data_IF_462019536196
#
_entry.id   IF_462019536196
#
_cell.length_a   1.000
_cell.length_b   1.000
_cell.length_c   1.000
_cell.angle_alpha   90.00
_cell.angle_beta   90.00
_cell.angle_gamma   90.00
#
_symmetry.space_group_name_H-M   'P 1'
#
loop_
_entity.id
_entity.type
_entity.pdbx_description
1 polymer ?
#
# COMPACT_ATOMS: atom_id res chain seq x y z
N UNK A 1 -6.98 14.50 18.72
CA UNK A 1 -7.83 13.24 17.88
C UNK A 1 -9.31 13.28 17.66
N UNK A 2 -9.87 13.19 16.42
CA UNK A 2 -11.10 13.55 15.84
C UNK A 2 -11.50 13.38 14.38
N UNK A 3 -10.01 13.34 13.77
CA UNK A 3 -10.45 13.77 12.13
C UNK A 3 -8.98 12.80 11.59
N UNK A 4 -8.01 11.57 12.15
CA UNK A 4 -7.56 10.97 11.69
C UNK A 4 -8.08 9.67 11.95
N UNK A 5 -7.64 8.39 10.06
CA UNK A 5 -8.09 7.47 10.23
C UNK A 5 -7.03 6.31 9.94
N UNK A 6 -7.09 5.73 11.36
CA UNK A 6 -5.86 4.73 11.01
C UNK A 6 -6.71 3.26 10.51
N UNK A 7 -6.18 2.90 9.75
CA UNK A 7 -6.19 1.71 8.79
C UNK A 7 -5.24 0.17 9.02
N UNK A 8 -5.99 -0.63 9.68
CA UNK A 8 -4.88 -1.80 9.59
C UNK A 8 -4.02 -2.05 8.69
N UNK A 9 -3.21 -2.68 8.78
CA UNK A 9 -2.40 -3.18 7.74
C UNK A 9 -3.02 -3.87 6.07
N UNK A 10 -2.86 -3.53 5.56
CA UNK A 10 -3.53 -4.22 4.22
C UNK A 10 -2.39 -4.95 3.58
N UNK A 11 -2.89 -6.18 2.80
CA UNK A 11 -2.31 -7.23 2.31
C UNK A 11 -2.61 -7.63 0.64
N UNK A 12 -1.60 -7.97 0.17
CA UNK A 12 -1.49 -7.92 -1.46
C UNK A 12 -2.52 -8.90 -2.24
N UNK A 13 -4.01 -8.99 -1.37
CA UNK A 13 -5.32 -10.35 -2.41
C UNK A 13 -5.21 -9.18 -3.37
N UNK A 14 -5.31 -10.30 -4.13
CA UNK A 14 -5.65 -10.32 -5.37
C UNK A 14 -7.71 -10.35 -5.74
N UNK A 15 -8.60 -9.48 -6.61
CA UNK A 15 -9.57 -9.92 -6.88
C UNK A 15 -9.95 -11.32 -6.73
N UNK A 16 -9.53 -12.58 -7.46
CA UNK A 16 -9.51 -14.03 -7.20
C UNK A 16 -9.39 -14.89 -5.82
N UNK A 17 -9.13 -14.09 -4.54
CA UNK A 17 -9.09 -13.96 -3.31
C UNK A 17 -8.00 -14.86 -2.73
N UNK A 18 -6.73 -14.82 -3.96
CA UNK A 18 -5.61 -15.01 -3.92
C UNK A 18 -4.15 -14.01 -3.34
N UNK A 19 -3.23 -14.26 -2.74
CA UNK A 19 -2.14 -13.42 -2.69
C UNK A 19 -0.94 -13.30 -3.28
N UNK A 20 -0.56 -12.16 -3.59
CA UNK A 20 0.70 -12.19 -4.04
C UNK A 20 1.55 -12.91 -2.53
N UNK A 21 2.39 -14.09 -2.49
CA UNK A 21 2.73 -14.24 -1.48
C UNK A 21 4.37 -14.86 -2.24
N UNK A 22 5.52 -14.25 -1.25
CA UNK A 22 7.09 -14.69 -1.55
C UNK A 22 7.70 -14.17 -0.39
N UNK A 23 9.22 -13.98 -0.72
CA UNK A 23 10.02 -13.26 0.02
C UNK A 23 11.13 -12.52 -1.39
N UNK A 24 11.10 -11.17 -1.44
CA UNK A 24 11.92 -9.95 -1.98
C UNK A 24 13.66 -10.73 -2.21
N UNK A 25 14.24 -11.04 -2.70
CA UNK A 25 15.35 -11.48 -3.16
C UNK A 25 15.17 -12.95 -2.79
N UNK A 26 14.21 -13.68 -3.22
CA UNK A 26 14.52 -14.99 -2.88
C UNK A 26 13.72 -15.44 -4.13
N UNK A 27 12.23 -15.57 -4.17
CA UNK A 27 11.13 -16.16 -4.63
C UNK A 27 10.48 -14.65 -5.85
N UNK A 28 10.76 -13.39 -5.42
CA UNK A 28 10.41 -12.27 -5.88
C UNK A 28 11.07 -11.47 -6.48
N UNK A 29 11.22 -10.61 -7.12
CA UNK A 29 11.83 -9.27 -7.89
C UNK A 29 11.36 -8.15 -7.39
N UNK A 30 11.47 -7.19 -7.48
CA UNK A 30 11.30 -5.84 -7.13
C UNK A 30 10.20 -5.14 -7.63
N UNK A 31 10.15 -5.48 -9.08
CA UNK A 31 8.81 -5.31 -9.49
C UNK A 31 7.72 -6.00 -9.31
N UNK A 32 7.29 -7.10 -8.93
CA UNK A 32 6.64 -8.16 -8.10
C UNK A 32 6.12 -7.40 -7.04
N UNK A 33 7.23 -7.20 -6.20
CA UNK A 33 7.15 -6.66 -4.96
C UNK A 33 6.50 -4.90 -5.05
N UNK A 34 7.00 -4.04 -6.26
CA UNK A 34 6.03 -2.95 -6.25
C UNK A 34 4.51 -2.96 -6.32
N UNK A 35 4.49 -4.04 -7.75
CA UNK A 35 3.06 -4.55 -7.51
C UNK A 35 2.00 -5.04 -6.49
N UNK A 36 2.69 -5.67 -5.52
CA UNK A 36 2.71 -6.10 -4.63
C UNK A 36 2.51 -4.86 -3.53
N UNK A 37 2.86 -3.84 -3.29
CA UNK A 37 2.41 -2.66 -2.13
C UNK A 37 1.71 -1.70 -2.85
N UNK A 38 1.30 -1.31 -4.26
CA UNK A 38 0.41 -0.96 -4.78
C UNK A 38 -0.68 -1.36 -4.67
N UNK A 39 -1.12 -2.80 -4.73
CA UNK A 39 -2.48 -3.61 -4.34
C UNK A 39 -2.77 -4.05 -2.75
N UNK A 40 -1.60 -3.29 -2.00
CA UNK A 40 -1.96 -2.71 -0.49
C UNK A 40 -2.49 -1.32 -0.59
N UNK A 41 -1.93 -0.60 -1.26
CA UNK A 41 -2.21 0.94 -1.81
C UNK A 41 -3.71 0.78 -1.93
N UNK A 42 -3.94 0.12 -3.06
CA UNK A 42 -5.43 0.39 -3.81
C UNK A 42 -6.49 -0.20 -2.47
N UNK A 43 -6.28 -1.35 -1.68
CA UNK A 43 -7.10 -1.16 -0.24
C UNK A 43 -7.09 -0.30 0.76
N UNK A 44 -5.86 0.29 0.99
CA UNK A 44 -5.89 1.35 1.42
C UNK A 44 -7.58 2.93 1.32
N UNK A 45 -6.93 2.85 -0.05
CA UNK A 45 -8.11 3.48 -0.45
C UNK A 45 -9.35 3.03 -0.44
N UNK A 46 -9.54 1.70 -0.55
CA UNK A 46 -10.80 1.15 -0.60
C UNK A 46 -11.27 1.53 1.28
N UNK A 47 -10.75 1.32 1.71
CA UNK A 47 -10.72 0.97 3.21
C UNK A 47 -10.94 3.01 4.05
N UNK A 48 -10.73 3.63 3.00
CA UNK A 48 -10.66 4.97 3.49
C UNK A 48 -11.99 5.70 2.61
N UNK A 49 -12.30 5.17 1.65
CA UNK A 49 -13.46 5.22 0.48
C UNK A 49 -14.77 4.81 1.66
N UNK A 50 -14.58 3.59 2.31
CA UNK A 50 -15.47 2.76 3.21
C UNK A 50 -15.53 3.84 4.32
N UNK A 51 -15.33 4.26 5.21
CA UNK A 51 -14.95 5.03 6.29
C UNK A 51 -15.30 6.75 5.66
N UNK A 52 -15.47 6.88 4.84
CA UNK A 52 -15.86 8.24 4.24
C UNK A 52 -17.20 8.07 3.54
N UNK A 53 -17.69 7.01 4.06
CA UNK A 53 -19.23 6.33 3.45
C UNK A 53 -19.60 7.08 2.05
N UNK A 54 -18.30 6.58 1.30
CA UNK A 54 -18.07 6.86 -0.71
C UNK A 54 -17.15 8.30 -0.72
N UNK A 55 -17.43 9.24 0.04
CA UNK A 55 -17.17 10.01 -0.72
C UNK A 55 -14.93 10.66 -0.37
N UNK A 56 -14.17 10.07 -1.26
CA UNK A 56 -12.76 10.60 -1.11
C UNK A 56 -12.39 11.71 -0.64
N UNK A 57 -13.07 12.78 -1.01
CA UNK A 57 -13.01 14.52 -1.08
C UNK A 57 -12.86 14.87 0.53
N UNK A 58 -13.22 13.51 1.33
CA UNK A 58 -13.12 13.72 2.50
C UNK A 58 -11.83 13.82 3.25
N UNK A 59 -11.08 12.54 2.14
CA UNK A 59 -9.61 12.46 2.55
C UNK A 59 -8.63 13.51 2.21
N UNK A 60 -8.24 14.31 3.52
CA UNK A 60 -7.18 15.94 3.44
C UNK A 60 -6.04 15.66 2.96
N UNK A 61 -5.53 14.90 3.19
CA UNK A 61 -3.98 14.13 3.16
C UNK A 61 -3.76 12.76 3.58
N UNK A 62 -2.67 11.94 3.28
CA UNK A 62 -2.19 10.98 3.84
C UNK A 62 -0.94 11.44 4.84
N UNK A 63 -1.38 10.83 6.19
CA UNK A 63 -0.17 11.49 7.20
C UNK A 63 0.80 10.30 7.58
N UNK A 64 0.64 9.45 7.40
CA UNK A 64 1.83 8.38 7.09
C UNK A 64 1.11 7.15 6.33
N UNK A 65 2.37 6.45 5.82
CA UNK A 65 2.10 5.16 5.25
C UNK A 65 3.47 4.22 5.78
N UNK A 66 2.79 3.38 6.42
CA UNK A 66 3.92 2.15 6.92
C UNK A 66 3.91 0.96 5.86
N UNK A 67 5.22 0.43 5.59
CA UNK A 67 5.09 -0.58 4.44
C UNK A 67 6.31 -1.77 5.14
N UNK A 68 5.37 -2.77 5.40
CA UNK A 68 6.17 -3.97 6.05
C UNK A 68 6.55 -5.24 4.70
N UNK A 69 7.60 -5.56 4.14
CA UNK A 69 8.13 -6.02 3.75
C UNK A 69 8.80 -7.16 3.91
N UNK A 70 8.71 -8.68 3.27
CA UNK A 70 8.47 -10.42 3.26
C UNK A 70 10.14 -9.62 2.28
N UNK A 71 10.81 -10.11 2.80
CA UNK A 71 12.76 -10.36 2.03
C UNK A 71 13.78 -10.99 3.47
N UNK A 72 14.75 -10.94 2.38
CA UNK A 72 16.18 -11.69 2.35
C UNK A 72 16.49 -10.59 3.38
N UNK A 73 17.53 -11.28 4.16
CA UNK A 73 18.43 -10.42 4.71
C UNK A 73 19.67 -9.57 4.04
N UNK A 74 19.85 -10.21 2.79
CA UNK A 74 20.82 -9.29 1.93
C UNK A 74 20.06 -8.09 1.31
N UNK A 75 18.33 -8.54 0.71
CA UNK A 75 17.72 -7.46 -0.09
C UNK A 75 17.95 -5.90 0.69
N UNK A 76 17.88 -5.31 -0.17
CA UNK A 76 17.91 -3.94 0.53
C UNK A 76 17.21 -2.45 -0.25
N UNK A 77 16.32 -3.27 -1.05
CA UNK A 77 15.53 -1.91 -2.00
C UNK A 77 14.35 -2.12 -1.57
N UNK A 78 14.14 -2.15 -0.63
CA UNK A 78 12.49 -1.90 0.39
C UNK A 78 12.21 -0.51 -0.18
N UNK A 79 12.66 0.65 -0.15
CA UNK A 79 11.76 1.81 -0.27
C UNK A 79 11.42 1.13 -1.80
N UNK A 80 12.61 0.86 -2.72
CA UNK A 80 11.54 0.93 -4.35
C UNK A 80 10.11 0.08 -4.34
N UNK A 81 10.35 -0.49 -3.30
CA UNK A 81 9.21 -1.58 -3.36
C UNK A 81 7.74 -0.98 -2.94
N UNK A 82 7.92 -0.23 -1.44
CA UNK A 82 7.37 0.50 -1.00
C UNK A 82 6.50 1.92 -2.04
N UNK A 83 7.56 2.68 -2.68
CA UNK A 83 7.12 3.53 -3.83
C UNK A 83 5.75 3.06 -4.72
N UNK A 84 5.61 1.36 -5.03
CA UNK A 84 4.28 1.38 -5.48
C UNK A 84 3.16 1.65 -4.29
N UNK A 85 3.08 1.82 -3.06
CA UNK A 85 2.07 2.44 -2.44
C UNK A 85 2.21 3.68 -2.56
N UNK A 86 2.96 4.45 -1.86
CA UNK A 86 3.49 5.83 -2.06
C UNK A 86 2.71 6.77 -3.31
N UNK A 87 3.98 6.33 -4.67
CA UNK A 87 3.43 6.80 -6.07
C UNK A 87 2.04 6.87 -6.19
N UNK A 88 1.02 5.45 -5.83
CA UNK A 88 -0.41 5.18 -6.16
C UNK A 88 -1.19 6.31 -5.56
N UNK A 89 -0.94 6.35 -3.85
CA UNK A 89 -1.48 7.72 -3.28
C UNK A 89 -1.36 8.95 -3.43
N UNK A 90 0.04 9.40 -4.43
CA UNK A 90 0.30 10.21 -5.21
C UNK A 90 -0.81 11.16 -5.96
N UNK A 91 -0.67 9.77 -6.90
CA UNK A 91 -1.65 9.53 -8.27
C UNK A 91 -3.01 10.05 -8.14
N UNK A 92 -3.33 9.51 -6.73
CA UNK A 92 -5.20 9.56 -6.20
C UNK A 92 -5.15 11.17 -5.56
N UNK A 93 -4.22 11.54 -4.75
CA UNK A 93 -4.89 12.32 -3.66
C UNK A 93 -3.77 13.66 -4.05
N UNK A 94 -2.80 13.75 -4.77
CA UNK A 94 -2.26 14.73 -5.17
C UNK A 94 -0.37 14.54 -4.54
N UNK A 95 0.50 15.52 -5.01
CA UNK A 95 1.61 15.50 -4.31
C UNK A 95 1.54 16.88 -2.45
N UNK A 96 0.24 17.18 -2.74
CA UNK A 96 -0.03 18.30 -1.57
C UNK A 96 -1.24 18.10 -0.63
#
# INVERSE_FOLDING_TARGET
>A
SGNLLFISGQIPKQPDNSLLKGTLGATLGIDEGKAAARLCGLHLVGQMKAACAGDLDKVKRVVKVEGFVSSTAEFTDHPQVVNGCSDLLVEIFGPE
#
